data_IF_244504228894
#
_entry.id   IF_244504228894
#
_cell.length_a   1.000
_cell.length_b   1.000
_cell.length_c   1.000
_cell.angle_alpha   90.00
_cell.angle_beta   90.00
_cell.angle_gamma   90.00
#
_symmetry.space_group_name_H-M   'P 1'
#
loop_
_entity.id
_entity.type
_entity.pdbx_description
1 polymer ?
#
# COMPACT_ATOMS: atom_id res chain seq x y z
N UNK A 1 -8.32 5.01 -13.42
CA UNK A 1 -7.43 4.71 -11.91
C UNK A 1 -7.78 6.20 -10.93
N UNK A 2 -8.62 7.25 -11.32
CA UNK A 2 -8.80 8.40 -10.76
C UNK A 2 -7.94 9.64 -10.56
N UNK A 3 -7.07 9.27 -10.69
CA UNK A 3 -6.14 10.50 -10.10
C UNK A 3 -4.75 9.80 -9.47
N UNK A 4 -4.72 8.18 -9.53
CA UNK A 4 -3.23 7.84 -8.90
C UNK A 4 -2.62 7.94 -9.36
N UNK A 5 -1.34 8.08 -9.28
CA UNK A 5 -0.37 8.04 -10.07
C UNK A 5 0.86 6.55 -10.51
N UNK A 6 0.34 5.81 -11.17
CA UNK A 6 0.52 4.64 -11.42
C UNK A 6 1.84 4.54 -12.89
N UNK A 7 2.89 3.82 -12.98
CA UNK A 7 3.24 3.29 -14.00
C UNK A 7 2.72 2.12 -14.71
N UNK A 8 3.68 1.68 -15.51
CA UNK A 8 3.65 0.36 -15.98
C UNK A 8 2.97 -0.92 -14.97
N UNK A 9 2.34 -0.89 -14.45
CA UNK A 9 1.83 -2.00 -13.29
C UNK A 9 0.41 -2.45 -13.99
N UNK A 10 0.40 -3.86 -13.53
CA UNK A 10 -0.98 -4.91 -13.28
C UNK A 10 -1.28 -4.44 -12.00
N UNK A 11 -2.60 -4.27 -12.14
CA UNK A 11 -3.66 -3.89 -11.19
C UNK A 11 -4.66 -4.88 -10.97
N UNK A 12 -4.84 -5.79 -10.05
CA UNK A 12 -5.59 -6.84 -10.32
C UNK A 12 -7.32 -6.18 -10.02
N UNK A 13 -8.00 -7.53 -9.83
CA UNK A 13 -9.79 -7.36 -9.66
C UNK A 13 -10.05 -7.20 -8.52
N UNK A 14 -11.15 -5.92 -8.09
CA UNK A 14 -10.89 -5.33 -7.07
C UNK A 14 -10.28 -4.64 -5.69
N UNK A 15 -9.07 -4.07 -6.28
CA UNK A 15 -8.80 -3.10 -6.15
C UNK A 15 -9.05 -2.01 -5.49
N UNK A 16 -8.89 -1.84 -4.57
CA UNK A 16 -9.34 -0.14 -3.80
C UNK A 16 -8.61 0.53 -3.72
N UNK A 17 -8.52 1.55 -4.09
CA UNK A 17 -7.81 2.62 -3.97
C UNK A 17 -8.83 3.63 -3.03
N UNK A 18 -8.42 4.59 -2.05
CA UNK A 18 -9.22 5.24 -1.27
C UNK A 18 -9.28 6.91 -2.08
N UNK A 19 -10.29 6.48 -2.24
CA UNK A 19 -11.11 8.14 -3.12
C UNK A 19 -11.03 9.68 -2.84
N UNK A 20 -10.98 9.85 -1.16
CA UNK A 20 -10.23 11.12 -0.65
C UNK A 20 -9.60 11.89 -1.36
N UNK A 21 -8.11 10.89 -2.19
CA UNK A 21 -7.10 11.95 -1.99
C UNK A 21 -6.22 11.07 -3.52
N UNK A 22 -7.11 10.32 -3.94
CA UNK A 22 -5.79 9.43 -5.23
C UNK A 22 -4.84 9.85 -5.37
N UNK A 23 -4.64 11.23 -5.63
CA UNK A 23 -3.48 11.72 -6.03
C UNK A 23 -2.33 11.20 -4.95
N UNK A 24 -2.33 10.87 -3.42
CA UNK A 24 -1.77 10.69 -2.85
C UNK A 24 -0.92 9.42 -2.84
N UNK A 25 -1.71 8.83 -3.91
CA UNK A 25 -1.14 7.17 -4.25
C UNK A 25 -0.45 7.21 -5.38
N UNK A 26 1.05 6.55 -5.12
CA UNK A 26 2.25 6.51 -6.01
C UNK A 26 2.89 4.96 -6.35
N UNK A 27 2.45 4.74 -7.13
CA UNK A 27 2.80 3.46 -8.06
C UNK A 27 3.79 3.03 -8.87
N UNK A 28 4.91 3.07 -8.70
CA UNK A 28 6.14 3.14 -10.24
C UNK A 28 5.82 2.06 -11.33
N UNK A 29 7.09 0.95 -11.58
CA UNK A 29 6.64 0.65 -12.92
C UNK A 29 6.78 -0.84 -12.58
N UNK A 30 6.07 -1.57 -13.07
CA UNK A 30 6.51 -3.59 -13.02
C UNK A 30 5.77 -3.65 -11.62
N UNK A 31 5.26 -3.13 -10.91
CA UNK A 31 4.29 -3.94 -9.90
C UNK A 31 3.26 -5.21 -10.32
N UNK A 32 3.03 -5.55 -9.40
CA UNK A 32 1.89 -6.36 -9.07
C UNK A 32 0.81 -6.35 -7.88
N UNK A 33 -0.10 -5.46 -7.74
CA UNK A 33 -1.03 -5.36 -7.05
C UNK A 33 -2.10 -6.17 -7.34
N UNK A 34 -2.20 -7.45 -6.45
CA UNK A 34 -3.32 -8.37 -7.05
C UNK A 34 -4.68 -8.08 -6.38
N UNK A 35 -5.28 -8.91 -6.43
CA UNK A 35 -7.05 -8.80 -6.32
C UNK A 35 -7.03 -8.24 -4.90
N UNK A 36 -8.15 -7.57 -4.52
CA UNK A 36 -8.99 -6.84 -3.57
C UNK A 36 -7.42 -6.56 -2.56
N UNK A 37 -6.55 -5.99 -2.96
CA UNK A 37 -5.83 -4.80 -2.43
C UNK A 37 -6.17 -3.58 -1.78
N UNK A 38 -5.86 -3.25 -0.78
CA UNK A 38 -6.86 -1.67 -0.19
C UNK A 38 -5.93 -1.01 0.34
N UNK A 39 -5.88 0.34 -0.40
CA UNK A 39 -4.76 1.03 -0.24
C UNK A 39 -5.28 2.47 0.37
N UNK A 40 -5.26 2.92 1.56
CA UNK A 40 -5.92 3.53 2.36
C UNK A 40 -4.93 4.87 2.44
N UNK A 41 -5.58 5.87 2.66
CA UNK A 41 -4.59 7.68 2.16
C UNK A 41 -4.75 8.30 3.70
N UNK A 42 -6.41 8.05 4.00
CA UNK A 42 -6.98 8.53 5.48
C UNK A 42 -7.04 8.00 6.61
N UNK A 43 -7.45 8.72 7.69
CA UNK A 43 -7.83 8.37 9.13
C UNK A 43 -8.33 9.15 9.70
N UNK A 44 -9.54 9.05 10.47
CA UNK A 44 -10.42 9.76 11.74
C UNK A 44 -9.70 8.97 13.05
N UNK A 45 -9.34 10.50 13.24
CA UNK A 45 -9.11 10.53 14.60
C UNK A 45 -10.26 10.97 15.23
N UNK A 46 -11.01 10.04 16.29
CA UNK A 46 -12.14 10.75 17.19
C UNK A 46 -11.69 11.44 18.45
N UNK A 47 -12.31 12.59 18.55
CA UNK A 47 -12.71 13.69 19.17
C UNK A 47 -13.58 14.04 20.20
N UNK A 48 -14.28 13.26 20.80
CA UNK A 48 -15.57 13.03 21.94
C UNK A 48 -16.78 13.13 20.50
N UNK A 49 -17.13 14.34 20.56
CA UNK A 49 -18.27 14.86 19.51
C UNK A 49 -18.40 14.69 18.17
N UNK A 50 -16.49 14.80 18.01
CA UNK A 50 -16.79 15.01 16.24
C UNK A 50 -15.47 14.27 15.69
N UNK A 51 -14.89 14.13 14.43
CA UNK A 51 -14.11 13.57 14.27
C UNK A 51 -13.11 14.52 13.12
N UNK A 52 -11.57 14.49 13.90
CA UNK A 52 -10.74 14.91 12.60
C UNK A 52 -10.28 13.89 11.90
N UNK A 53 -9.82 14.49 10.67
CA UNK A 53 -9.50 13.32 9.81
C UNK A 53 -8.21 14.04 9.39
N UNK A 54 -6.71 12.72 9.27
CA UNK A 54 -5.45 13.30 8.83
C UNK A 54 -5.44 12.22 7.33
N UNK A 55 -4.58 12.65 6.40
CA UNK A 55 -4.34 12.30 5.22
C UNK A 55 -2.49 11.71 5.17
N UNK A 56 -2.66 10.72 4.18
CA UNK A 56 -1.48 10.63 4.12
C UNK A 56 -0.74 10.13 2.97
N UNK A 57 0.01 9.78 2.58
CA UNK A 57 0.95 9.32 1.18
C UNK A 57 1.30 7.77 0.64
N UNK A 58 0.68 6.93 0.11
CA UNK A 58 1.20 5.42 -0.46
C UNK A 58 2.45 5.81 -1.27
N UNK A 59 3.27 5.77 -1.44
CA UNK A 59 4.45 5.09 -2.15
C UNK A 59 5.24 4.18 -2.35
N UNK A 60 5.05 3.22 -3.75
CA UNK A 60 5.40 2.18 -4.00
C UNK A 60 6.03 2.45 -5.13
N UNK A 61 7.25 1.96 -5.36
CA UNK A 61 8.46 1.60 -5.62
C UNK A 61 8.19 0.66 -7.08
N UNK A 62 9.58 0.62 -7.30
CA UNK A 62 9.14 -0.48 -9.10
C UNK A 62 9.37 -2.04 -8.71
N UNK A 63 8.88 -2.90 -9.23
CA UNK A 63 8.79 -4.16 -9.21
C UNK A 63 7.91 -4.96 -7.19
N UNK A 64 7.36 -4.31 -7.12
CA UNK A 64 6.46 -4.65 -6.11
C UNK A 64 5.47 -5.45 -6.05
N UNK A 65 5.14 -6.22 -5.37
CA UNK A 65 4.44 -7.46 -5.44
C UNK A 65 3.59 -7.16 -4.41
N UNK A 66 2.55 -6.77 -4.04
CA UNK A 66 1.34 -6.95 -3.17
C UNK A 66 0.61 -8.16 -3.12
N UNK A 67 0.54 -9.21 -2.28
CA UNK A 67 -0.31 -10.47 -2.41
C UNK A 67 -1.43 -10.07 -1.89
N UNK A 68 -2.57 -10.95 -2.39
CA UNK A 68 -3.96 -10.74 -2.57
C UNK A 68 -4.33 -10.50 -0.58
N UNK A 69 -5.70 -9.31 -1.01
CA UNK A 69 -6.15 -8.80 0.27
C UNK A 69 -5.15 -8.79 1.23
N UNK A 70 -4.01 -7.75 0.73
CA UNK A 70 -2.98 -6.49 1.30
C UNK A 70 -3.54 -5.44 1.77
N UNK A 71 -3.49 -5.17 2.75
CA UNK A 71 -4.19 -3.72 3.28
C UNK A 71 -3.05 -2.91 3.65
N UNK A 72 -2.75 -1.58 3.32
CA UNK A 72 -1.83 -0.61 3.53
C UNK A 72 -2.88 0.42 4.11
N UNK A 73 -2.42 0.96 5.35
CA UNK A 73 -3.14 1.78 6.21
C UNK A 73 -2.79 2.98 6.87
N UNK A 74 -1.77 3.42 6.52
CA UNK A 74 -1.05 4.46 6.89
C UNK A 74 0.05 5.07 5.79
N UNK A 75 0.56 6.36 6.18
CA UNK A 75 1.49 6.64 5.15
C UNK A 75 2.41 5.97 5.14
N UNK A 76 2.90 5.08 3.98
CA UNK A 76 3.77 4.55 3.87
C UNK A 76 4.16 4.47 2.63
N UNK A 77 5.87 3.97 2.64
CA UNK A 77 6.60 4.26 1.55
C UNK A 77 7.42 2.27 1.46
N UNK A 78 7.04 2.50 0.33
CA UNK A 78 7.64 0.80 -0.11
C UNK A 78 8.69 1.08 -1.24
N UNK A 79 10.17 0.66 -0.74
CA UNK A 79 10.96 0.47 -1.67
C UNK A 79 10.79 -0.30 -2.93
N UNK A 80 11.68 -0.39 -3.62
CA UNK A 80 11.80 -1.40 -5.16
C UNK A 80 12.15 -2.53 -4.72
N UNK A 81 11.17 -3.51 -5.41
CA UNK A 81 11.97 -5.44 -5.53
C UNK A 81 11.48 -5.44 -4.00
N UNK A 82 10.02 -5.62 -3.78
CA UNK A 82 9.53 -5.70 -2.23
C UNK A 82 8.13 -7.28 -3.08
N UNK A 83 8.21 -7.71 -1.62
CA UNK A 83 7.19 -8.97 -1.97
C UNK A 83 6.28 -8.66 -0.30
N UNK A 84 5.30 -8.49 -0.88
CA UNK A 84 4.27 -8.31 0.99
C UNK A 84 3.67 -10.02 0.68
N UNK A 85 3.37 -10.66 1.39
CA UNK A 85 2.44 -11.87 1.62
C UNK A 85 1.20 -11.52 1.51
N UNK A 86 0.41 -12.72 1.06
CA UNK A 86 -1.37 -12.48 1.11
C UNK A 86 -1.90 -12.30 2.29
N UNK A 87 -2.55 -11.14 2.64
CA UNK A 87 -3.72 -11.16 3.58
C UNK A 87 -3.07 -9.75 4.65
N UNK A 88 -2.14 -9.55 4.24
CA UNK A 88 -0.75 -8.57 5.56
C UNK A 88 -1.51 -7.05 5.12
N UNK A 89 -1.28 -6.49 6.53
CA UNK A 89 -1.66 -5.48 6.60
C UNK A 89 -0.50 -4.36 6.97
N UNK A 90 -0.07 -3.80 6.17
CA UNK A 90 1.21 -2.72 5.68
C UNK A 90 0.81 -2.01 6.73
N UNK A 91 1.79 -1.65 7.95
CA UNK A 91 1.60 0.02 8.78
C UNK A 91 2.82 1.04 9.11
N UNK A 92 3.97 0.11 8.25
CA UNK A 92 5.33 1.12 8.34
C UNK A 92 5.87 0.59 7.00
N UNK A 93 7.25 1.55 6.83
CA UNK A 93 7.61 1.67 5.49
C UNK A 93 8.45 0.30 5.01
N UNK A 94 8.30 -0.43 4.11
CA UNK A 94 9.43 -1.52 3.90
C UNK A 94 10.64 -1.04 3.22
N UNK A 95 11.98 -1.70 3.69
CA UNK A 95 12.67 -0.95 2.68
C UNK A 95 12.93 -2.41 1.19
N UNK A 96 13.82 -1.27 0.41
CA UNK A 96 14.38 -2.01 -0.81
C UNK A 96 14.69 -3.80 -0.51
N UNK A 97 13.95 -4.96 -1.24
CA UNK A 97 14.85 -5.92 -1.68
C UNK A 97 14.68 -6.71 -0.34
N UNK A 98 13.12 -6.41 0.25
CA UNK A 98 12.98 -7.21 1.25
C UNK A 98 11.64 -8.16 1.13
N UNK A 99 11.56 -9.38 1.92
CA UNK A 99 9.56 -9.47 1.95
C UNK A 99 9.36 -9.87 3.18
N UNK A 100 8.07 -9.33 3.15
CA UNK A 100 7.58 -8.61 4.71
C UNK A 100 5.91 -9.46 4.29
N UNK A 101 5.09 -10.06 5.41
CA UNK A 101 3.94 -10.92 5.72
C UNK A 101 3.32 -10.61 7.47
N UNK A 102 1.95 -10.33 7.39
CA UNK A 102 1.75 -10.58 8.33
C UNK A 102 0.56 -9.39 8.76
N UNK A 103 -0.30 -9.72 9.92
CA UNK A 103 -0.86 -8.51 10.65
C UNK A 103 -0.31 -7.72 12.01
N UNK A 104 0.31 -7.02 12.19
CA UNK A 104 0.68 -6.09 11.13
C UNK A 104 1.79 -7.08 10.62
N UNK A 105 1.89 -6.48 8.97
CA UNK A 105 3.50 -7.01 8.22
C UNK A 105 4.59 -6.83 9.05
N UNK A 106 5.33 -7.75 8.82
CA UNK A 106 7.06 -7.77 9.62
C UNK A 106 7.89 -8.02 8.64
N UNK A 107 9.31 -8.00 8.70
CA UNK A 107 10.27 -8.44 8.34
C UNK A 107 10.00 -9.91 8.09
N UNK A 108 10.62 -10.83 7.17
CA UNK A 108 10.11 -11.97 6.96
C UNK A 108 12.41 -12.16 6.56
N UNK A 109 12.53 -11.72 5.25
CA UNK A 109 14.06 -11.71 5.01
C UNK A 109 14.22 -11.30 3.62
N UNK A 110 15.26 -10.82 3.43
CA UNK A 110 16.11 -10.20 2.12
C UNK A 110 15.84 -11.52 1.31
N UNK A 111 15.78 -10.83 -0.26
CA UNK A 111 15.27 -12.00 -0.98
C UNK A 111 16.36 -11.75 -2.62
N UNK A 112 17.30 -10.84 -1.77
CA UNK A 112 18.56 -10.31 -2.78
C UNK A 112 19.66 -10.44 -2.47
#
# INVERSE_FOLDING_TARGET
MGGVKCGKSFIGQQVIFDSEHPENIEIGDYCAITMRCILLTHYVIPRGSYHDYEYGKIKIGNNVFLGANTVITKSVTIGDNVIVGAGSIVTKDIPSNEIWAGVPARFIKKYN
#
